data_IF_926189148396
#
_entry.id   IF_926189148396
#
_cell.length_a   1.000
_cell.length_b   1.000
_cell.length_c   1.000
_cell.angle_alpha   90.00
_cell.angle_beta   90.00
_cell.angle_gamma   90.00
#
_symmetry.space_group_name_H-M   'P 1'
#
loop_
_entity.id
_entity.type
_entity.pdbx_description
1 polymer ?
#
# COMPACT_ATOMS: atom_id res chain seq x y z
N UNK A 1 11.91 -20.46 -12.83
CA UNK A 1 11.59 -19.47 -11.66
C UNK A 1 11.93 -17.96 -11.71
N UNK A 2 13.32 -17.36 -11.65
CA UNK A 2 14.02 -16.30 -12.05
C UNK A 2 12.99 -15.34 -13.55
N UNK A 3 12.77 -16.03 -14.24
CA UNK A 3 11.88 -14.58 -15.14
C UNK A 3 10.57 -14.33 -14.62
N UNK A 4 9.44 -14.90 -14.02
CA UNK A 4 8.28 -15.13 -13.91
C UNK A 4 8.43 -14.02 -12.47
N UNK A 5 9.25 -14.26 -11.84
CA UNK A 5 9.24 -13.43 -10.71
C UNK A 5 9.63 -11.84 -10.89
N UNK A 6 10.63 -11.88 -11.73
CA UNK A 6 11.22 -10.83 -12.35
C UNK A 6 10.30 -9.30 -12.84
N UNK A 7 9.73 -10.70 -14.06
CA UNK A 7 8.74 -9.67 -15.03
C UNK A 7 7.28 -9.47 -14.77
N UNK A 8 6.68 -10.11 -13.63
CA UNK A 8 5.58 -10.17 -13.81
C UNK A 8 4.79 -9.27 -12.21
N UNK A 9 5.61 -9.22 -10.93
CA UNK A 9 5.70 -9.09 -9.73
C UNK A 9 6.22 -7.37 -9.44
N UNK A 10 7.51 -7.76 -9.62
CA UNK A 10 8.35 -7.13 -9.25
C UNK A 10 8.56 -5.86 -10.24
N UNK A 11 8.77 -5.44 -11.27
CA UNK A 11 8.57 -3.35 -11.55
C UNK A 11 7.29 -3.48 -11.57
N UNK A 12 6.34 -3.91 -11.25
CA UNK A 12 4.40 -3.68 -10.91
C UNK A 12 4.64 -2.96 -9.60
N UNK A 13 5.24 -3.94 -8.59
CA UNK A 13 5.46 -3.25 -7.53
C UNK A 13 6.49 -2.28 -7.04
N UNK A 14 7.83 -2.20 -7.71
CA UNK A 14 8.34 -0.89 -7.49
C UNK A 14 7.88 0.38 -8.56
N UNK A 15 7.08 -0.02 -9.54
CA UNK A 15 6.49 1.18 -10.19
C UNK A 15 5.19 2.06 -8.69
N UNK A 16 4.48 1.09 -8.39
CA UNK A 16 3.25 1.08 -7.40
C UNK A 16 4.03 1.48 -5.87
N UNK A 17 5.08 1.54 -5.42
CA UNK A 17 5.90 2.13 -4.25
C UNK A 17 6.08 3.43 -4.97
N UNK A 18 7.26 3.43 -6.05
CA UNK A 18 7.58 4.89 -6.54
C UNK A 18 6.50 5.72 -6.36
N UNK A 19 5.36 5.09 -6.80
CA UNK A 19 4.04 6.46 -7.10
C UNK A 19 3.20 6.49 -5.65
N UNK A 20 3.14 5.69 -5.44
CA UNK A 20 2.99 6.00 -3.42
C UNK A 20 3.58 6.74 -2.85
N UNK A 21 5.06 6.57 -3.20
CA UNK A 21 5.94 7.20 -2.02
C UNK A 21 5.70 8.80 -2.67
N UNK A 22 5.51 9.05 -4.33
CA UNK A 22 5.65 10.96 -4.73
C UNK A 22 4.12 11.29 -4.73
N UNK A 23 3.36 10.26 -4.70
CA UNK A 23 2.08 10.75 -4.25
C UNK A 23 1.82 11.34 -2.82
N UNK A 24 2.15 10.69 -1.86
CA UNK A 24 2.16 10.66 -0.49
C UNK A 24 2.72 11.52 -0.08
N UNK A 25 4.09 11.96 -0.91
CA UNK A 25 4.81 13.18 -0.15
C UNK A 25 4.65 14.08 -0.90
N UNK A 26 4.44 14.33 -2.13
CA UNK A 26 4.69 15.88 -3.25
C UNK A 26 3.19 16.49 -3.51
N UNK A 27 2.02 14.94 -3.66
CA UNK A 27 0.97 15.18 -4.31
C UNK A 27 0.10 15.30 -3.20
N UNK A 28 -0.10 15.39 -2.32
CA UNK A 28 -0.95 15.37 -1.58
C UNK A 28 -0.71 15.58 -0.15
N UNK A 29 0.05 14.82 1.00
CA UNK A 29 0.48 14.89 2.00
C UNK A 29 0.98 16.89 2.36
N UNK A 30 2.27 16.88 1.16
CA UNK A 30 2.62 18.32 1.44
C UNK A 30 1.70 19.13 1.30
N UNK A 31 1.02 19.49 0.14
CA UNK A 31 0.08 20.62 -0.09
C UNK A 31 -0.81 20.84 0.66
N UNK A 32 -1.08 19.60 1.37
CA UNK A 32 -1.91 19.82 2.36
C UNK A 32 -1.26 20.35 3.98
N UNK A 33 -0.02 19.90 4.54
CA UNK A 33 0.54 20.06 5.33
C UNK A 33 0.99 22.15 4.91
N UNK A 34 1.19 22.31 3.96
CA UNK A 34 1.61 23.61 3.79
C UNK A 34 0.32 24.63 3.80
N UNK A 35 -0.58 24.12 3.39
CA UNK A 35 -1.93 24.62 3.52
C UNK A 35 -2.19 24.74 5.29
N UNK A 36 -2.19 23.68 5.98
CA UNK A 36 -2.40 23.71 7.34
C UNK A 36 -1.81 24.50 7.91
N UNK A 37 -0.49 24.86 7.69
CA UNK A 37 0.04 26.16 8.20
C UNK A 37 -0.37 27.66 8.49
N UNK A 38 -1.16 27.60 7.52
CA UNK A 38 -1.92 28.94 6.93
C UNK A 38 -2.89 29.89 8.21
N UNK A 39 -2.92 28.87 9.20
CA UNK A 39 -3.79 29.13 10.15
C UNK A 39 -5.17 29.40 9.88
N UNK A 40 -5.65 30.57 10.57
CA UNK A 40 -7.19 30.93 9.98
C UNK A 40 -7.66 30.74 9.01
N UNK A 41 -7.25 30.89 7.76
CA UNK A 41 -7.75 30.92 6.24
C UNK A 41 -6.79 29.56 5.74
N UNK A 42 -6.63 29.01 6.45
CA UNK A 42 -6.83 27.08 6.02
C UNK A 42 -7.63 26.80 5.56
N UNK A 43 -7.33 26.13 4.54
CA UNK A 43 -8.93 25.73 3.99
C UNK A 43 -8.64 24.12 4.23
N UNK A 44 -7.72 23.33 5.00
CA UNK A 44 -7.77 22.08 5.65
C UNK A 44 -6.98 22.28 7.16
N UNK A 45 -7.87 21.40 7.74
CA UNK A 45 -7.43 21.39 9.32
C UNK A 45 -6.27 19.96 9.42
N UNK A 46 -5.45 20.34 10.19
CA UNK A 46 -4.15 19.72 10.54
C UNK A 46 -4.45 18.49 10.98
N UNK A 47 -5.47 18.32 11.63
CA UNK A 47 -5.60 17.19 12.19
C UNK A 47 -6.41 16.15 11.36
N UNK A 48 -6.66 16.34 9.83
CA UNK A 48 -6.96 15.71 8.69
C UNK A 48 -5.85 15.19 8.22
N UNK A 49 -4.52 15.63 8.31
CA UNK A 49 -3.08 15.26 8.03
C UNK A 49 -2.43 13.58 8.31
N UNK A 50 -2.58 13.83 9.78
CA UNK A 50 -2.44 12.60 10.81
C UNK A 50 -3.75 11.42 9.81
N UNK A 51 -4.70 11.82 10.34
CA UNK A 51 -6.14 11.07 9.85
C UNK A 51 -5.95 10.35 8.77
N UNK A 52 -5.62 11.01 7.26
CA UNK A 52 -5.31 10.20 6.09
C UNK A 52 -4.55 9.47 5.70
N UNK A 53 -3.38 9.88 6.36
CA UNK A 53 -1.90 9.52 5.74
C UNK A 53 -1.37 8.45 6.43
N UNK A 54 -2.23 8.11 8.04
CA UNK A 54 -1.81 6.90 8.65
C UNK A 54 -1.38 5.37 8.35
N UNK A 55 -0.25 5.05 8.53
CA UNK A 55 0.12 4.05 8.46
C UNK A 55 0.49 3.52 6.78
N UNK A 56 0.60 4.56 6.23
CA UNK A 56 0.82 4.57 4.73
C UNK A 56 2.01 4.59 5.00
N UNK A 57 3.52 5.27 5.48
CA UNK A 57 4.61 5.18 5.34
C UNK A 57 4.69 3.61 5.94
N UNK A 58 4.25 2.90 6.95
CA UNK A 58 4.71 1.65 6.90
C UNK A 58 4.57 0.33 6.13
N UNK A 59 2.87 0.48 5.58
CA UNK A 59 3.00 -0.07 4.19
C UNK A 59 4.16 0.26 3.04
N UNK A 60 4.71 1.49 2.98
CA UNK A 60 5.94 1.59 2.00
C UNK A 60 6.67 0.98 2.48
N UNK A 61 7.38 1.23 3.73
CA UNK A 61 8.55 0.90 4.08
C UNK A 61 8.56 -1.04 3.92
N UNK A 62 7.62 -1.24 4.43
CA UNK A 62 7.48 -3.19 4.13
C UNK A 62 7.63 -3.49 2.83
N UNK A 63 6.79 -2.55 1.95
CA UNK A 63 7.17 -2.84 0.25
C UNK A 63 8.35 -2.58 -0.15
N UNK A 64 9.23 -1.88 0.39
CA UNK A 64 10.22 -1.45 -0.09
C UNK A 64 11.80 -2.27 0.37
N UNK A 65 10.81 -2.89 1.90
CA UNK A 65 11.88 -4.00 2.20
C UNK A 65 11.81 -5.69 1.62
N UNK A 66 10.56 -5.89 1.41
CA UNK A 66 10.35 -6.92 0.14
C UNK A 66 10.84 -6.65 -1.10
N UNK A 67 10.93 -6.26 -1.56
CA UNK A 67 11.53 -5.06 -2.57
C UNK A 67 12.99 -5.83 -2.47
N UNK A 68 13.74 -5.03 -1.76
CA UNK A 68 15.47 -5.11 -1.49
C UNK A 68 15.63 -6.81 -1.77
N UNK A 69 15.17 -7.35 -0.68
CA UNK A 69 15.32 -9.20 0.00
C UNK A 69 14.73 -9.93 -0.91
N UNK A 70 14.09 -9.43 -2.13
CA UNK A 70 13.56 -10.39 -3.14
C UNK A 70 14.91 -10.41 -4.13
N UNK A 71 15.24 -8.97 -4.27
CA UNK A 71 16.15 -8.44 -5.36
C UNK A 71 17.66 -9.36 -4.90
N UNK A 72 17.96 -9.03 -4.28
CA UNK A 72 19.22 -9.56 -2.94
C UNK A 72 19.00 -11.69 -2.88
N UNK A 73 18.04 -11.84 -2.61
CA UNK A 73 17.66 -13.50 -2.85
C UNK A 73 16.59 -13.87 -2.98
N UNK A 74 16.91 -13.63 -4.75
CA UNK A 74 15.70 -14.26 -5.85
C UNK A 74 15.31 -15.92 -5.61
N UNK A 75 16.11 -16.18 -5.15
CA UNK A 75 15.65 -18.02 -4.79
C UNK A 75 14.88 -18.40 -3.15
N UNK A 76 15.01 -17.50 -2.78
CA UNK A 76 14.68 -17.78 -0.99
C UNK A 76 13.19 -16.76 -0.72
N UNK A 77 12.52 -16.95 -1.59
CA UNK A 77 11.11 -16.33 -2.00
C UNK A 77 10.64 -16.75 -0.62
N UNK A 78 10.20 -17.76 -0.24
CA UNK A 78 9.62 -18.50 0.55
C UNK A 78 9.95 -18.11 2.16
N UNK A 79 11.41 -17.93 2.43
CA UNK A 79 12.09 -17.35 3.66
C UNK A 79 12.06 -16.49 3.78
N UNK A 80 12.17 -15.40 2.62
CA UNK A 80 12.44 -13.85 2.65
C UNK A 80 10.78 -13.36 3.40
N UNK A 81 9.68 -13.94 2.99
CA UNK A 81 8.14 -13.73 2.97
C UNK A 81 8.16 -14.53 4.45
N UNK A 82 8.54 -15.92 4.80
CA UNK A 82 8.28 -16.17 5.91
C UNK A 82 8.96 -15.09 7.42
N UNK A 83 10.09 -14.51 7.19
CA UNK A 83 11.19 -13.63 8.11
C UNK A 83 10.24 -12.20 8.22
N UNK A 84 9.70 -11.83 6.73
CA UNK A 84 9.45 -10.55 6.85
C UNK A 84 7.46 -10.88 7.29
N UNK A 85 6.85 -11.90 8.15
CA UNK A 85 5.77 -12.69 8.12
C UNK A 85 4.37 -11.77 9.60
N UNK A 86 5.64 -11.13 10.73
CA UNK A 86 5.21 -10.28 11.47
C UNK A 86 5.41 -9.01 11.01
N UNK A 87 5.79 -8.06 10.12
CA UNK A 87 5.58 -7.19 9.83
C UNK A 87 4.44 -7.03 8.84
N UNK A 88 3.41 -7.77 7.97
CA UNK A 88 2.65 -7.88 7.85
C UNK A 88 1.07 -7.48 8.38
N UNK A 89 1.29 -7.24 9.38
CA UNK A 89 0.12 -7.08 10.60
C UNK A 89 -0.20 -5.26 10.44
N UNK A 90 0.69 -4.28 9.73
CA UNK A 90 0.67 -3.16 8.97
C UNK A 90 -0.89 -3.33 8.12
N UNK A 91 -0.69 -4.29 7.86
CA UNK A 91 -1.70 -4.20 6.29
C UNK A 91 -3.33 -3.93 7.32
N UNK A 92 -3.39 -4.71 8.88
CA UNK A 92 -4.54 -4.96 9.59
C UNK A 92 -4.84 -3.50 10.01
N UNK A 93 -3.73 -3.32 10.75
CA UNK A 93 -3.65 -1.69 11.35
C UNK A 93 -4.51 -0.80 10.27
N UNK A 94 -3.58 -0.78 9.62
CA UNK A 94 -4.52 0.12 8.29
C UNK A 94 -5.77 -0.08 7.78
N UNK A 95 -6.10 -0.78 7.82
CA UNK A 95 -8.03 -1.27 7.82
C UNK A 95 -8.30 -1.00 9.10
N UNK A 96 -8.07 -1.64 9.94
CA UNK A 96 -8.96 -0.89 11.36
C UNK A 96 -8.63 0.65 11.60
N UNK A 97 -7.93 1.29 11.16
CA UNK A 97 -8.03 2.49 10.95
C UNK A 97 -8.60 3.18 9.64
N UNK A 98 -8.93 2.74 8.68
CA UNK A 98 -9.59 3.25 7.69
C UNK A 98 -11.23 2.96 7.72
N UNK A 99 -11.69 1.52 8.51
CA UNK A 99 -12.76 1.78 8.05
C UNK A 99 -13.41 2.29 10.18
N UNK A 100 -12.79 2.64 10.89
CA UNK A 100 -13.25 3.11 11.86
C UNK A 100 -13.19 4.62 11.94
N UNK A 101 -12.37 5.27 10.73
CA UNK A 101 -12.13 6.54 10.47
C UNK A 101 -13.25 6.89 9.11
N UNK A 102 -13.82 6.08 8.81
CA UNK A 102 -14.42 5.95 6.75
C UNK A 102 -15.37 7.28 6.99
N UNK A 103 -15.77 7.75 7.73
CA UNK A 103 -16.80 9.00 7.54
C UNK A 103 -16.24 10.09 8.37
N UNK A 104 -15.05 10.46 8.32
CA UNK A 104 -13.89 11.45 8.56
C UNK A 104 -12.78 11.49 7.41
N UNK A 105 -12.44 10.28 7.26
CA UNK A 105 -11.55 10.37 5.89
C UNK A 105 -12.60 10.59 4.92
N UNK A 106 -14.42 11.02 4.34
CA UNK A 106 -14.22 11.00 3.34
C UNK A 106 -15.15 12.33 3.91
N UNK A 107 -15.30 13.03 4.86
CA UNK A 107 -15.12 14.24 5.04
C UNK A 107 -14.22 15.05 4.48
N UNK A 108 -12.93 14.31 5.53
CA UNK A 108 -11.83 15.34 4.05
C UNK A 108 -11.71 15.15 2.80
N UNK A 109 -11.98 14.07 2.59
CA UNK A 109 -11.89 13.99 1.24
C UNK A 109 -12.57 15.19 0.21
N UNK A 110 -14.18 15.24 0.78
CA UNK A 110 -14.66 16.12 0.08
C UNK A 110 -14.25 17.87 0.78
N UNK A 111 -13.52 18.03 1.35
CA UNK A 111 -12.76 19.53 1.59
C UNK A 111 -12.47 19.97 0.11
N UNK A 112 -12.72 21.23 -0.27
CA UNK A 112 -12.53 22.26 -1.18
C UNK A 112 -11.31 22.08 -2.40
N UNK A 113 -9.98 21.89 -1.12
CA UNK A 113 -8.22 22.34 -1.56
C UNK A 113 -8.14 20.49 -1.78
N UNK A 114 -8.80 19.72 -1.22
CA UNK A 114 -8.41 18.65 -1.83
C UNK A 114 -9.01 18.03 -2.93
N UNK A 115 -10.52 18.35 -3.20
CA UNK A 115 -11.07 18.42 -4.22
C UNK A 115 -10.11 19.08 -5.43
N UNK A 116 -9.48 20.54 -5.23
CA UNK A 116 -8.69 20.97 -6.32
C UNK A 116 -7.48 19.80 -6.22
N UNK A 117 -6.68 19.72 -5.35
CA UNK A 117 -5.64 18.86 -5.75
C UNK A 117 -5.84 17.77 -6.28
N UNK A 118 -6.98 17.00 -6.07
CA UNK A 118 -7.33 15.44 -6.19
C UNK A 118 -7.72 16.22 -8.30
N UNK A 119 -8.36 16.82 -8.85
CA UNK A 119 -8.40 17.18 -10.05
C UNK A 119 -7.24 17.67 -10.76
N UNK A 120 -6.40 18.13 -10.10
CA UNK A 120 -4.99 18.97 -11.12
C UNK A 120 -4.31 17.64 -11.21
N UNK A 121 -4.47 16.65 -9.79
CA UNK A 121 -3.52 15.04 -10.17
C UNK A 121 -4.57 14.21 -11.33
N UNK A 122 -5.46 14.48 -11.16
CA UNK A 122 -6.49 13.67 -12.55
C UNK A 122 -6.29 13.71 -13.79
N UNK A 123 -5.93 15.49 -14.16
CA UNK A 123 -5.89 15.92 -15.39
C UNK A 123 -4.64 15.36 -15.69
N UNK A 124 -3.42 15.28 -15.21
CA UNK A 124 -1.94 15.09 -14.98
C UNK A 124 -1.78 13.95 -16.14
N UNK A 125 -1.07 13.56 -16.65
CA UNK A 125 -0.73 12.25 -17.73
C UNK A 125 0.31 10.76 -16.59
N UNK A 126 0.70 11.45 -15.68
CA UNK A 126 1.61 10.68 -14.90
C UNK A 126 1.33 9.88 -13.72
N UNK A 127 0.36 10.45 -14.04
CA UNK A 127 -0.97 9.96 -12.71
C UNK A 127 -2.21 8.42 -12.83
N UNK A 128 -2.08 8.09 -14.27
CA UNK A 128 -2.51 7.14 -14.16
C UNK A 128 -4.25 7.40 -14.00
N UNK A 129 -4.53 8.39 -13.69
CA UNK A 129 -5.98 8.97 -13.47
C UNK A 129 -6.21 8.58 -12.36
N UNK A 130 -5.38 7.98 -11.80
CA UNK A 130 -6.26 7.61 -10.09
C UNK A 130 -6.22 8.38 -9.36
N UNK A 131 -7.43 8.30 -8.67
CA UNK A 131 -7.73 9.38 -7.54
C UNK A 131 -7.10 8.95 -5.88
N UNK A 132 -7.40 9.84 -5.21
CA UNK A 132 -6.93 9.70 -4.10
C UNK A 132 -7.69 8.35 -3.32
N UNK A 133 -9.20 8.27 -3.31
CA UNK A 133 -10.03 6.75 -3.05
C UNK A 133 -9.11 5.84 -3.59
N UNK A 134 -8.57 5.76 -5.06
CA UNK A 134 -8.01 4.71 -5.34
C UNK A 134 -6.86 3.98 -4.48
N UNK A 135 -6.06 5.46 -3.99
CA UNK A 135 -4.48 5.13 -3.19
C UNK A 135 -5.53 4.17 -1.97
N UNK A 136 -6.20 4.81 -1.06
CA UNK A 136 -6.61 4.18 0.06
C UNK A 136 -7.24 2.89 -0.08
N UNK A 137 -7.83 2.15 -1.02
CA UNK A 137 -8.17 1.45 -1.28
C UNK A 137 -7.08 -0.05 -1.63
N UNK A 138 -6.34 0.90 -1.94
CA UNK A 138 -4.51 0.17 -2.42
C UNK A 138 -4.30 -0.59 -1.58
N UNK A 139 -3.68 -0.47 -0.73
CA UNK A 139 -3.10 -1.57 0.52
C UNK A 139 -4.29 -2.50 0.96
N UNK A 140 -5.49 -2.55 0.85
CA UNK A 140 -6.35 -3.46 1.30
C UNK A 140 -6.41 -4.63 -0.19
N UNK A 141 -6.19 -3.85 -1.17
CA UNK A 141 -6.33 -5.28 -2.33
C UNK A 141 -5.38 -5.77 -2.29
N UNK A 142 -3.72 -5.14 -2.10
CA UNK A 142 -2.74 -5.64 -2.48
C UNK A 142 -2.68 -6.59 -1.52
N UNK A 143 -2.89 -7.13 -0.26
CA UNK A 143 -2.85 -8.63 0.25
C UNK A 143 -3.69 -9.68 -0.84
N UNK A 144 -4.67 -9.38 -1.52
CA UNK A 144 -5.14 -10.10 -2.03
C UNK A 144 -4.60 -10.54 -3.37
N UNK A 145 -3.69 -9.77 -3.79
CA UNK A 145 -2.92 -10.08 -4.94
C UNK A 145 -1.63 -10.52 -3.98
N UNK A 146 -1.27 -10.29 -2.84
CA UNK A 146 0.28 -11.59 -2.56
C UNK A 146 -0.32 -12.40 -2.20
N UNK A 147 -1.66 -13.05 -1.65
CA UNK A 147 -1.67 -14.22 -1.76
C UNK A 147 -2.02 -15.10 -3.17
N UNK A 148 -2.40 -14.23 -4.20
CA UNK A 148 -2.63 -14.80 -5.31
C UNK A 148 -1.43 -14.79 -6.08
N UNK A 149 -0.07 -14.23 -6.23
CA UNK A 149 1.32 -14.25 -6.57
C UNK A 149 2.02 -15.50 -5.86
N UNK A 150 1.93 -15.29 -4.61
CA UNK A 150 2.34 -16.72 -3.68
C UNK A 150 2.02 -18.15 -4.33
N UNK A 151 0.66 -18.46 -4.46
CA UNK A 151 -0.17 -19.55 -4.93
C UNK A 151 0.05 -19.83 -6.69
N UNK A 152 0.53 -18.59 -7.15
CA UNK A 152 1.14 -19.25 -8.72
C UNK A 152 2.61 -19.19 -8.69
N UNK A 153 3.39 -19.06 -7.83
CA UNK A 153 4.64 -18.91 -7.24
C UNK A 153 4.70 -21.11 -6.87
N UNK A 154 4.11 -21.43 -6.12
CA UNK A 154 3.87 -22.33 -5.37
C UNK A 154 3.21 -23.60 -6.39
N UNK A 155 2.89 -23.52 -7.58
CA UNK A 155 2.52 -24.32 -8.94
C UNK A 155 4.22 -24.44 -9.57
N UNK A 156 4.85 -23.89 -9.71
CA UNK A 156 6.10 -23.11 -10.01
C UNK A 156 7.30 -23.93 -9.19
N UNK A 157 7.07 -24.26 -7.85
CA UNK A 157 8.16 -25.21 -7.06
C UNK A 157 8.33 -26.61 -7.10
N UNK A 158 8.85 -27.25 -7.62
CA UNK A 158 9.01 -28.42 -7.59
C UNK A 158 10.78 -29.00 -7.09
N UNK A 159 10.23 -29.83 -5.51
CA UNK A 159 9.67 -30.12 -5.09
C UNK A 159 8.54 -28.85 -4.30
N UNK A 160 7.55 -29.15 -3.44
CA UNK A 160 6.71 -28.06 -2.98
C UNK A 160 7.60 -26.75 -1.96
N UNK A 161 7.60 -25.88 -2.32
CA UNK A 161 8.10 -24.78 -0.99
C UNK A 161 7.19 -24.89 0.41
N UNK A 162 7.77 -25.47 1.12
CA UNK A 162 7.09 -25.31 2.15
C UNK A 162 7.31 -23.89 2.94
N UNK A 163 8.14 -23.14 2.89
CA UNK A 163 8.46 -21.93 3.25
C UNK A 163 7.29 -21.11 2.92
N UNK A 164 7.37 -21.29 1.45
CA UNK A 164 5.82 -20.43 0.68
C UNK A 164 4.70 -20.81 1.16
N UNK A 165 4.02 -22.22 1.52
CA UNK A 165 3.08 -22.56 1.89
C UNK A 165 2.62 -22.12 3.24
N UNK A 166 3.94 -22.31 3.92
CA UNK A 166 3.28 -21.22 5.17
C UNK A 166 3.28 -20.32 5.51
N UNK A 167 3.98 -18.90 4.53
CA UNK A 167 3.90 -17.54 4.08
C UNK A 167 1.88 -17.58 3.36
N UNK A 168 1.69 -18.16 2.52
CA UNK A 168 0.71 -18.08 2.10
C UNK A 168 -0.58 -18.29 2.81
N UNK A 169 -0.15 -19.47 3.72
CA UNK A 169 -1.27 -19.15 5.01
C UNK A 169 -1.44 -18.33 5.81
N UNK A 170 -0.53 -17.78 6.37
CA UNK A 170 -0.49 -16.63 6.92
C UNK A 170 -1.29 -15.14 6.43
N UNK A 171 -0.59 -15.07 5.51
CA UNK A 171 -1.30 -14.17 4.58
C UNK A 171 -2.76 -13.99 4.08
N UNK A 172 -3.10 -15.68 3.80
CA UNK A 172 -4.70 -15.29 3.43
C UNK A 172 -5.30 -15.08 4.85
N UNK A 173 -5.11 -15.97 6.20
CA UNK A 173 -5.27 -15.61 7.40
C UNK A 173 -5.44 -14.11 7.92
N UNK A 174 -4.39 -13.58 7.38
CA UNK A 174 -4.61 -12.13 7.59
C UNK A 174 -5.61 -11.27 6.37
N UNK A 175 -5.51 -11.50 5.43
CA UNK A 175 -6.41 -11.04 4.44
C UNK A 175 -8.26 -11.60 5.18
N UNK A 176 -8.22 -12.49 5.74
CA UNK A 176 -9.74 -13.23 5.89
C UNK A 176 -9.97 -12.19 7.76
N UNK A 177 -8.90 -11.67 8.42
CA UNK A 177 -9.10 -11.09 9.53
C UNK A 177 -9.12 -9.72 8.51
N UNK A 178 -8.69 -9.00 7.76
CA UNK A 178 -8.98 -8.03 7.19
C UNK A 178 -10.17 -7.48 6.60
N UNK A 179 -10.85 -8.88 6.22
CA UNK A 179 -12.29 -8.76 5.80
C UNK A 179 -13.30 -8.57 6.76
N UNK A 180 -13.13 -8.83 8.12
CA UNK A 180 -13.88 -9.38 8.99
C UNK A 180 -13.51 -7.79 9.82
N UNK A 181 -13.28 -6.81 9.83
CA UNK A 181 -12.69 -5.54 10.28
C UNK A 181 -13.90 -4.59 10.05
#
# INVERSE_FOLDING_TARGET
>A
MSAIVTHFGFDASKEEIRAMSMWRDKKYMQPMVEESLKGKYSLVKANYIPLLFNHLLELLQLSSHLLKEFKEKPDELGKVLQETEPKFSVFLKYTIHYKHNEKQIRKACNNILFIKINQENLARRDTNRLGMSDYFIAPIQRITRYCLLMKDLQRYSNPPDLELDKALKAMTALAIAMNNV
#
